data_IF_431732841818
#
_entry.id   IF_431732841818
#
_cell.length_a   1.000
_cell.length_b   1.000
_cell.length_c   1.000
_cell.angle_alpha   90.00
_cell.angle_beta   90.00
_cell.angle_gamma   90.00
#
_symmetry.space_group_name_H-M   'P 1'
#
loop_
_entity.id
_entity.type
_entity.pdbx_description
1 polymer ?
#
# COMPACT_ATOMS: atom_id res chain seq x y z
N UNK A 1 13.91 -4.98 -16.19
CA UNK A 1 13.11 -4.73 -14.67
C UNK A 1 11.91 -3.81 -14.81
N UNK A 2 11.09 -3.87 -13.93
CA UNK A 2 9.67 -4.03 -13.82
C UNK A 2 9.64 -2.47 -13.63
N UNK A 3 8.95 -1.40 -15.08
CA UNK A 3 8.48 -0.25 -14.84
C UNK A 3 7.09 -0.06 -14.12
N UNK A 4 7.21 -0.47 -12.95
CA UNK A 4 6.58 -0.34 -11.84
C UNK A 4 6.91 0.11 -11.02
N UNK A 5 6.54 0.81 -10.13
CA UNK A 5 7.13 1.74 -8.71
C UNK A 5 6.16 1.89 -8.10
N UNK A 6 6.72 1.86 -6.66
CA UNK A 6 5.73 2.54 -5.43
C UNK A 6 5.74 4.14 -5.62
N UNK A 7 4.49 5.12 -5.35
CA UNK A 7 4.23 5.60 -5.34
C UNK A 7 3.28 6.08 -3.97
N UNK A 8 3.60 7.24 -3.54
CA UNK A 8 2.79 8.12 -2.44
C UNK A 8 1.22 8.44 -2.89
N UNK A 9 0.60 7.74 -3.07
CA UNK A 9 -0.93 8.87 -3.78
C UNK A 9 -1.32 9.73 -2.69
N UNK A 10 -0.94 9.76 -1.44
CA UNK A 10 -1.51 10.51 -0.09
C UNK A 10 -0.43 11.61 0.01
N UNK A 11 0.15 12.36 -1.20
CA UNK A 11 1.21 13.54 -0.63
C UNK A 11 -0.08 14.55 0.26
N UNK A 12 1.54 14.15 1.66
CA UNK A 12 0.73 15.56 2.15
C UNK A 12 -0.21 14.78 3.31
N UNK A 13 -0.06 13.66 3.44
CA UNK A 13 -1.12 12.74 4.56
C UNK A 13 -0.01 13.03 5.44
N UNK A 14 -1.20 13.48 6.38
CA UNK A 14 -0.65 13.17 7.77
C UNK A 14 -0.59 11.87 8.48
N UNK A 15 -1.10 11.01 8.32
CA UNK A 15 -0.97 10.16 9.47
C UNK A 15 0.24 9.33 9.55
N UNK A 16 1.03 10.02 9.24
CA UNK A 16 2.52 9.03 9.78
C UNK A 16 3.18 9.52 10.56
N UNK A 17 3.28 9.01 11.07
CA UNK A 17 4.16 8.74 12.51
C UNK A 17 5.81 8.48 12.18
N UNK A 18 5.75 8.34 10.86
CA UNK A 18 7.40 7.42 10.67
C UNK A 18 7.18 5.61 10.40
N UNK A 19 6.05 5.33 10.51
CA UNK A 19 6.18 3.90 10.72
C UNK A 19 4.79 3.60 10.00
N UNK A 20 3.65 4.06 9.44
CA UNK A 20 2.80 4.07 8.43
C UNK A 20 2.64 4.58 6.87
N UNK A 21 2.55 3.71 6.39
CA UNK A 21 2.58 4.63 5.07
C UNK A 21 1.16 4.81 4.19
N UNK A 22 0.71 5.47 3.46
CA UNK A 22 -0.13 4.79 1.78
C UNK A 22 0.57 4.62 0.74
N UNK A 23 0.70 4.02 -0.35
CA UNK A 23 1.13 3.88 -1.62
C UNK A 23 0.42 3.02 -2.26
N UNK A 24 1.05 2.93 -3.49
CA UNK A 24 0.22 2.51 -5.28
C UNK A 24 1.44 2.39 -5.96
N UNK A 25 1.22 1.47 -6.71
CA UNK A 25 1.86 1.12 -8.00
C UNK A 25 1.88 2.60 -8.93
N UNK A 26 2.96 2.66 -9.80
CA UNK A 26 2.98 3.43 -10.92
C UNK A 26 3.34 3.19 -12.04
N UNK A 27 3.38 3.35 -13.20
CA UNK A 27 4.13 2.79 -14.52
C UNK A 27 4.99 3.60 -14.39
N UNK A 28 6.19 3.53 -15.54
CA UNK A 28 7.22 4.35 -16.25
C UNK A 28 6.87 5.80 -16.02
N UNK A 29 5.65 5.84 -16.23
CA UNK A 29 5.03 7.38 -17.21
C UNK A 29 4.36 7.93 -15.76
N UNK A 30 4.54 7.71 -14.70
CA UNK A 30 3.75 8.07 -13.90
C UNK A 30 2.22 7.84 -13.46
N UNK A 31 1.58 7.14 -14.50
CA UNK A 31 0.22 6.22 -14.09
C UNK A 31 -0.11 5.55 -13.26
N UNK A 32 -0.51 5.41 -12.51
CA UNK A 32 -1.23 4.40 -11.45
C UNK A 32 -2.06 3.70 -11.91
N UNK A 33 -1.43 2.21 -11.34
CA UNK A 33 -1.61 1.33 -11.96
C UNK A 33 -3.33 0.75 -11.43
N UNK A 34 -4.17 0.12 -12.31
CA UNK A 34 -5.11 -0.32 -11.32
C UNK A 34 -5.20 -0.92 -10.39
N UNK A 35 -5.74 -0.71 -9.24
CA UNK A 35 -5.64 -1.27 -8.29
C UNK A 35 -7.17 -2.07 -7.95
N UNK A 36 -7.82 -1.79 -8.36
CA UNK A 36 -9.05 -1.63 -8.22
C UNK A 36 -10.16 -0.55 -7.19
N UNK A 37 -10.02 -0.31 -6.48
CA UNK A 37 -10.34 0.60 -6.19
C UNK A 37 -9.62 2.14 -5.86
N UNK A 38 -9.59 3.34 -5.49
CA UNK A 38 -9.72 4.29 -5.07
C UNK A 38 -8.50 4.22 -3.64
N UNK A 39 -7.48 4.88 -3.62
CA UNK A 39 -6.78 4.57 -1.65
C UNK A 39 -8.00 5.31 -1.18
N UNK A 40 -8.98 5.86 -1.21
CA UNK A 40 -9.83 6.53 -0.40
C UNK A 40 -10.91 5.78 -0.17
N UNK A 41 -11.56 4.51 -0.63
CA UNK A 41 -12.49 3.74 -0.98
C UNK A 41 -12.62 3.26 0.32
N UNK A 42 -13.86 3.27 1.44
CA UNK A 42 -13.75 2.97 2.11
C UNK A 42 -15.12 1.34 2.71
N UNK A 43 -14.22 0.60 1.38
CA UNK A 43 -15.75 -0.66 1.12
C UNK A 43 -14.81 -1.83 1.02
N UNK A 44 -15.57 -3.30 1.16
CA UNK A 44 -14.74 -4.02 1.34
C UNK A 44 -13.96 -4.43 -0.13
N UNK A 45 -14.45 -3.79 -1.03
CA UNK A 45 -13.21 -4.07 -2.49
C UNK A 45 -12.06 -3.69 -2.09
N UNK A 46 -11.92 -2.25 -1.35
CA UNK A 46 -10.47 -1.85 -0.90
C UNK A 46 -9.91 -2.73 0.26
N UNK A 47 -10.43 -3.42 0.64
CA UNK A 47 -9.89 -4.59 1.59
C UNK A 47 -8.42 -5.33 1.25
N UNK A 48 -7.37 -5.41 1.71
CA UNK A 48 -6.31 -6.47 0.86
C UNK A 48 -6.62 -8.10 0.32
N UNK A 49 -7.53 -8.26 1.56
CA UNK A 49 -7.60 -9.88 1.90
C UNK A 49 -8.76 -9.92 0.38
N UNK A 50 -9.67 -8.94 0.21
CA UNK A 50 -10.67 -9.20 -0.94
C UNK A 50 -9.83 -9.74 -2.25
N UNK A 51 -10.49 -10.48 -2.57
CA UNK A 51 -10.25 -11.61 -4.16
C UNK A 51 -11.34 -11.81 -4.75
N UNK A 52 -12.77 -10.70 -5.15
CA UNK A 52 -13.16 -10.66 -5.76
C UNK A 52 -12.88 -9.81 -6.78
N UNK A 53 -11.83 -9.82 -7.42
CA UNK A 53 -11.18 -8.56 -8.62
C UNK A 53 -10.59 -9.22 -9.68
N UNK A 54 -10.57 -8.51 -10.93
CA UNK A 54 -9.84 -8.93 -11.78
C UNK A 54 -8.41 -9.39 -11.58
N UNK A 55 -8.05 -10.81 -12.11
CA UNK A 55 -6.79 -10.92 -11.90
C UNK A 55 -5.52 -9.76 -11.82
N UNK A 56 -5.70 -9.40 -13.27
CA UNK A 56 -4.22 -8.01 -13.60
C UNK A 56 -4.69 -7.38 -12.02
N UNK A 57 -5.91 -6.85 -11.45
CA UNK A 57 -6.16 -6.21 -9.74
C UNK A 57 -5.29 -6.74 -9.29
N UNK A 58 -5.62 -7.94 -8.73
CA UNK A 58 -4.99 -8.94 -7.95
C UNK A 58 -3.32 -9.21 -7.55
N UNK A 59 -2.81 -9.06 -9.19
CA UNK A 59 -1.40 -9.20 -9.09
C UNK A 59 -0.81 -8.21 -9.04
N UNK A 60 -1.32 -6.49 -9.08
CA UNK A 60 -0.72 -5.48 -9.10
C UNK A 60 -0.61 -5.05 -7.42
N UNK A 61 -1.56 -5.61 -7.27
CA UNK A 61 -1.68 -5.70 -5.12
C UNK A 61 -0.91 -6.52 -4.20
N UNK A 62 -0.43 -7.99 -5.05
CA UNK A 62 0.31 -8.39 -4.85
C UNK A 62 1.66 -8.19 -4.56
N UNK A 63 1.88 -7.54 -6.09
CA UNK A 63 3.08 -7.03 -6.07
C UNK A 63 3.86 -5.62 -5.28
N UNK A 64 2.42 -5.08 -5.04
CA UNK A 64 2.82 -3.77 -3.94
C UNK A 64 3.37 -4.24 -2.70
N UNK A 65 2.35 -5.25 -2.72
CA UNK A 65 2.44 -6.19 -0.80
C UNK A 65 3.73 -6.80 -0.78
N UNK A 66 3.92 -7.76 -2.48
CA UNK A 66 5.67 -7.92 -2.45
C UNK A 66 7.06 -7.13 -1.67
N UNK A 67 7.05 -6.25 -2.48
CA UNK A 67 7.95 -5.25 -2.68
C UNK A 67 7.63 -4.29 -1.10
N UNK A 68 6.52 -3.74 -0.47
CA UNK A 68 6.79 -3.36 0.76
C UNK A 68 7.09 -4.49 1.81
N UNK A 69 6.60 -5.53 1.66
CA UNK A 69 7.13 -6.60 2.80
C UNK A 69 8.80 -6.80 2.73
N UNK A 70 9.31 -6.70 1.66
CA UNK A 70 10.48 -7.20 1.62
C UNK A 70 11.03 -6.04 1.91
N UNK A 71 10.40 -4.17 1.97
CA UNK A 71 11.58 -3.09 2.76
C UNK A 71 10.89 -3.39 4.34
N UNK A 72 10.13 -4.54 4.53
CA UNK A 72 9.75 -4.33 6.14
C UNK A 72 8.07 -4.03 6.55
N UNK A 73 7.28 -3.97 5.93
CA UNK A 73 6.33 -3.32 5.79
C UNK A 73 5.05 -4.23 5.78
N UNK A 74 4.27 -4.44 6.31
CA UNK A 74 2.64 -5.35 6.43
C UNK A 74 1.77 -4.55 5.55
N UNK A 75 0.74 -5.09 5.27
CA UNK A 75 -0.48 -4.17 4.75
C UNK A 75 -1.63 -4.61 5.52
N UNK A 76 -2.34 -3.55 5.76
CA UNK A 76 -3.54 -3.19 6.76
C UNK A 76 -4.48 -3.84 6.11
N UNK A 77 -4.83 -4.71 6.59
CA UNK A 77 -5.66 -5.58 5.48
C UNK A 77 -7.36 -5.52 5.47
N UNK A 78 -8.08 -4.43 5.77
CA UNK A 78 -8.28 -3.43 5.28
C UNK A 78 -8.45 -2.46 4.09
N UNK A 79 -6.89 -2.51 3.86
CA UNK A 79 -6.62 -1.04 2.85
C UNK A 79 -5.92 -1.80 1.87
N UNK A 80 -5.98 -2.05 1.09
CA UNK A 80 -4.56 -1.96 0.09
C UNK A 80 -3.62 -1.55 0.16
N UNK A 81 -3.81 -0.18 0.41
CA UNK A 81 -2.94 1.21 -0.02
C UNK A 81 -1.87 1.29 1.56
N UNK A 82 -2.73 0.53 2.32
CA UNK A 82 -1.92 1.28 3.72
C UNK A 82 -0.92 0.08 4.16
N UNK A 83 0.28 0.17 4.84
CA UNK A 83 1.30 -0.01 5.40
C UNK A 83 1.91 0.28 6.37
N UNK A 84 2.11 -0.81 7.41
CA UNK A 84 2.88 -0.12 8.69
C UNK A 84 4.56 -0.86 8.89
N UNK A 85 4.67 -0.61 9.69
CA UNK A 85 6.43 -1.02 9.30
C UNK A 85 6.22 -2.01 10.46
N UNK A 86 6.85 -3.09 10.40
CA UNK A 86 6.73 -4.52 11.11
C UNK A 86 7.28 -3.91 12.56
N UNK A 87 6.98 -4.08 13.82
CA UNK A 87 7.35 -3.49 14.93
C UNK A 87 7.21 -2.45 15.28
N UNK A 88 6.31 -1.71 14.83
CA UNK A 88 6.39 -0.27 14.71
C UNK A 88 5.97 0.13 16.38
N UNK A 89 5.55 -0.81 17.19
CA UNK A 89 5.07 -0.07 18.42
C UNK A 89 6.61 -0.25 19.25
N UNK A 90 7.68 -0.92 18.78
CA UNK A 90 8.74 -0.20 19.39
C UNK A 90 9.25 1.00 19.05
N UNK A 91 9.06 1.57 17.70
CA UNK A 91 9.80 2.90 17.20
C UNK A 91 8.82 3.66 17.39
N UNK A 92 7.37 3.50 17.57
CA UNK A 92 7.46 4.97 18.40
C UNK A 92 7.17 4.96 19.79
N UNK A 93 7.83 4.25 20.60
CA UNK A 93 7.84 4.48 22.15
C UNK A 93 9.50 5.40 21.72
N UNK A 94 10.06 4.70 21.28
CA UNK A 94 11.35 5.50 20.73
C UNK A 94 11.27 6.98 20.55
N UNK A 95 10.23 6.99 19.54
CA UNK A 95 10.44 8.17 18.85
C UNK A 95 9.32 9.56 19.81
N UNK A 96 9.40 9.25 21.10
CA UNK A 96 8.75 9.81 21.95
C UNK A 96 9.40 11.09 22.09
#
# INVERSE_FOLDING_TARGET
PDERYVADPAKGSRHNRGCALDLTLCDSSGNELNMGTGYDEFTERAAATYTNLDPAVLENRKLLQNIMSDAGFDVLPSEWWHFDLRGWERFAILNE
#
